data_IF_556360234715
#
_entry.id   IF_556360234715
#
_cell.length_a   1.000
_cell.length_b   1.000
_cell.length_c   1.000
_cell.angle_alpha   90.00
_cell.angle_beta   90.00
_cell.angle_gamma   90.00
#
_symmetry.space_group_name_H-M   'P 1'
#
loop_
_entity.id
_entity.type
_entity.pdbx_description
1 polymer ?
#
# COMPACT_ATOMS: atom_id res chain seq x y z
N UNK A 1 16.84 -0.48 -0.65
CA UNK A 1 16.61 -0.74 -1.55
C UNK A 1 16.12 -2.25 -0.68
N UNK A 2 15.94 -3.10 0.22
CA UNK A 2 15.30 -4.11 0.91
C UNK A 2 14.37 -3.97 1.58
N UNK A 3 14.46 -2.49 2.05
CA UNK A 3 13.17 -2.32 3.19
C UNK A 3 11.47 -1.98 2.28
N UNK A 4 12.29 -0.97 0.78
CA UNK A 4 10.91 -0.81 0.33
C UNK A 4 10.30 -2.18 -0.92
N UNK A 5 11.40 -3.39 -1.04
CA UNK A 5 11.08 -4.34 -1.59
C UNK A 5 10.12 -4.98 -0.58
N UNK A 6 10.52 -5.24 0.60
CA UNK A 6 9.59 -5.52 1.21
C UNK A 6 8.42 -5.65 2.12
N UNK A 7 8.37 -4.04 1.94
CA UNK A 7 7.11 -3.31 1.97
C UNK A 7 5.96 -3.59 0.65
N UNK A 8 6.90 -4.01 -0.79
CA UNK A 8 6.05 -4.19 -1.80
C UNK A 8 5.38 -5.77 -1.52
N UNK A 9 6.34 -6.73 -0.93
CA UNK A 9 6.18 -8.23 -1.16
C UNK A 9 5.37 -8.33 0.22
N UNK A 10 5.25 -7.32 1.12
CA UNK A 10 4.03 -8.20 1.97
C UNK A 10 2.39 -7.07 1.62
N UNK A 11 2.68 -6.44 0.68
CA UNK A 11 1.60 -6.07 -0.20
C UNK A 11 0.55 -7.37 -0.57
N UNK A 12 1.41 -7.91 -1.10
CA UNK A 12 0.75 -9.38 -1.63
C UNK A 12 0.34 -10.22 -0.72
N UNK A 13 1.51 -10.91 0.48
CA UNK A 13 1.37 -11.08 2.01
C UNK A 13 -0.24 -11.07 2.22
N UNK A 14 -0.32 -9.62 2.09
CA UNK A 14 -1.78 -9.17 2.90
C UNK A 14 -2.84 -9.47 2.00
N UNK A 15 -2.72 -9.27 0.58
CA UNK A 15 -4.37 -10.28 -0.73
C UNK A 15 -3.98 -11.85 -0.46
N UNK A 16 -2.98 -12.18 0.10
CA UNK A 16 -2.88 -13.66 0.42
C UNK A 16 -3.92 -13.84 1.76
N UNK A 17 -3.68 -13.42 2.47
CA UNK A 17 -4.11 -13.65 3.75
C UNK A 17 -5.87 -12.86 3.51
N UNK A 18 -6.17 -11.60 2.55
CA UNK A 18 -7.71 -11.79 2.13
C UNK A 18 -8.45 -12.96 1.39
N UNK A 19 -7.38 -13.68 0.68
CA UNK A 19 -8.24 -14.42 -0.14
C UNK A 19 -8.29 -15.49 0.82
N UNK A 20 -7.47 -15.98 1.86
CA UNK A 20 -7.75 -16.76 2.76
C UNK A 20 -8.98 -16.88 3.88
N UNK A 21 -8.94 -15.85 3.94
CA UNK A 21 -9.89 -15.37 5.53
C UNK A 21 -11.56 -14.85 5.06
N UNK A 22 -11.29 -14.25 3.84
CA UNK A 22 -12.73 -14.45 2.67
C UNK A 22 -13.01 -14.91 1.69
N UNK A 23 -12.45 -15.60 0.86
CA UNK A 23 -12.43 -16.76 0.11
C UNK A 23 -13.55 -16.29 -0.78
N UNK A 24 -15.01 -15.74 -0.23
CA UNK A 24 -16.05 -14.93 -1.45
C UNK A 24 -16.06 -13.47 -1.72
N UNK A 25 -14.55 -12.87 -1.07
CA UNK A 25 -14.35 -11.17 -1.24
C UNK A 25 -13.67 -11.22 -3.07
N UNK A 26 -14.48 -10.63 -3.82
CA UNK A 26 -13.73 -10.10 -4.80
C UNK A 26 -12.76 -9.15 -4.79
N UNK A 27 -11.43 -9.99 -5.02
CA UNK A 27 -10.40 -9.19 -5.32
C UNK A 27 -9.44 -8.68 -6.63
N UNK A 28 -10.47 -8.71 -7.63
CA UNK A 28 -10.34 -8.12 -8.71
C UNK A 28 -10.44 -6.27 -8.57
N UNK A 29 -9.60 -6.30 -9.76
CA UNK A 29 -9.18 -4.51 -10.52
C UNK A 29 -10.64 -3.85 -10.23
N UNK A 30 -11.58 -4.36 -10.47
CA UNK A 30 -12.82 -3.65 -10.85
C UNK A 30 -13.77 -4.05 -9.44
N UNK A 31 -13.66 -4.79 -8.62
CA UNK A 31 -14.21 -4.65 -7.32
C UNK A 31 -13.57 -3.69 -6.02
N UNK A 32 -12.08 -3.71 -6.34
CA UNK A 32 -11.14 -2.70 -5.41
C UNK A 32 -11.44 -1.42 -5.95
N UNK A 33 -12.09 -1.04 -7.40
CA UNK A 33 -11.82 0.81 -7.66
C UNK A 33 -13.00 0.73 -7.11
N UNK A 34 -14.28 0.29 -7.19
CA UNK A 34 -15.46 0.04 -6.56
C UNK A 34 -16.12 -0.10 -5.01
N UNK A 35 -14.28 0.41 -4.17
CA UNK A 35 -14.86 -0.16 -2.78
C UNK A 35 -15.41 1.00 -2.22
N UNK A 36 -16.00 1.05 -1.27
CA UNK A 36 -16.34 2.26 -0.32
C UNK A 36 -15.48 2.69 0.04
N UNK A 37 -14.54 4.06 -0.45
CA UNK A 37 -13.65 4.84 -0.05
C UNK A 37 -13.93 5.27 1.78
N UNK A 38 -15.46 5.76 1.43
CA UNK A 38 -15.63 6.50 2.49
C UNK A 38 -15.84 6.10 3.71
N UNK A 39 -15.69 4.78 3.88
CA UNK A 39 -15.17 3.76 5.14
C UNK A 39 -13.26 4.24 5.54
N UNK A 40 -13.04 4.40 4.66
CA UNK A 40 -11.53 4.90 5.28
C UNK A 40 -11.62 5.99 6.34
N UNK A 41 -11.73 5.93 7.41
CA UNK A 41 -11.82 7.31 8.39
C UNK A 41 -10.87 7.15 9.47
N UNK A 42 -9.89 6.57 9.96
CA UNK A 42 -8.91 5.87 10.94
C UNK A 42 -7.99 7.22 10.37
N UNK A 43 -7.18 7.31 11.26
CA UNK A 43 -6.09 8.60 11.07
C UNK A 43 -5.26 7.27 10.67
N UNK A 44 -4.96 6.45 10.86
CA UNK A 44 -3.84 5.31 9.92
C UNK A 44 -4.03 5.32 8.71
N UNK A 45 -6.09 5.46 8.31
CA UNK A 45 -6.00 5.56 6.69
C UNK A 45 -5.58 6.44 6.01
N UNK A 46 -6.10 7.74 6.72
CA UNK A 46 -5.88 8.75 6.34
C UNK A 46 -4.03 9.32 6.45
N UNK A 47 -3.59 9.26 7.22
CA UNK A 47 -1.98 9.40 7.20
C UNK A 47 -1.95 8.37 5.73
N UNK A 48 -1.70 7.37 5.44
CA UNK A 48 -1.03 6.11 4.14
C UNK A 48 -1.79 7.67 2.79
N UNK A 49 -3.01 7.56 2.92
CA UNK A 49 -3.81 7.95 1.79
C UNK A 49 -3.04 9.66 1.48
N UNK A 50 -3.18 10.34 2.50
CA UNK A 50 -1.88 11.78 2.42
C UNK A 50 -0.40 11.11 1.78
N UNK A 51 0.00 10.14 1.91
CA UNK A 51 1.49 9.59 1.77
C UNK A 51 1.46 9.09 0.18
N UNK A 52 0.44 8.81 -0.14
CA UNK A 52 -0.23 8.35 -1.60
C UNK A 52 -0.05 9.52 -2.39
N UNK A 53 -1.11 10.23 -1.87
CA UNK A 53 -1.32 11.38 -2.30
C UNK A 53 -0.44 12.40 -3.09
N UNK A 54 1.07 12.52 -2.26
CA UNK A 54 2.37 13.49 -2.87
C UNK A 54 3.03 12.36 -3.99
N UNK A 55 2.66 10.99 -4.64
CA UNK A 55 3.45 10.60 -5.39
C UNK A 55 3.54 11.29 -6.75
N UNK A 56 2.18 12.19 -7.08
CA UNK A 56 2.52 12.56 -8.57
C UNK A 56 3.73 14.04 -8.68
N UNK A 57 3.57 14.77 -7.30
CA UNK A 57 4.13 15.88 -7.06
C UNK A 57 5.75 15.48 -6.92
N UNK A 58 6.17 14.49 -5.98
CA UNK A 58 7.14 14.00 -6.34
C UNK A 58 7.88 13.29 -7.50
N UNK A 59 7.10 12.95 -8.19
CA UNK A 59 7.74 12.39 -9.18
C UNK A 59 8.22 13.66 -10.49
N UNK A 60 7.13 14.57 -10.72
CA UNK A 60 7.33 15.63 -10.89
C UNK A 60 8.63 16.41 -10.87
N UNK A 61 8.89 17.05 -9.38
CA UNK A 61 10.01 17.48 -8.55
C UNK A 61 10.96 16.74 -8.96
N UNK A 62 11.22 15.67 -8.54
CA UNK A 62 12.53 14.73 -8.55
C UNK A 62 12.92 14.73 -10.79
N UNK A 63 11.48 14.84 -11.57
CA UNK A 63 12.34 14.92 -13.10
C UNK A 63 12.83 16.59 -12.85
N UNK A 64 12.13 17.14 -12.50
CA UNK A 64 12.56 18.90 -12.94
C UNK A 64 13.99 19.51 -12.30
N UNK A 65 13.99 18.78 -10.96
CA UNK A 65 15.51 18.79 -10.53
C UNK A 65 16.69 17.54 -10.95
N UNK A 66 16.47 17.03 -11.52
CA UNK A 66 17.29 16.07 -12.21
C UNK A 66 17.96 15.27 -10.46
N UNK A 67 16.75 14.93 -9.83
CA UNK A 67 17.28 14.39 -8.34
C UNK A 67 16.62 13.22 -8.05
N UNK A 68 17.10 11.91 -8.56
CA UNK A 68 16.47 10.54 -8.55
C UNK A 68 16.36 10.17 -7.12
N UNK A 69 17.76 10.96 -6.00
CA UNK A 69 17.12 10.65 -4.89
C UNK A 69 15.68 10.70 -4.10
N UNK A 70 15.29 11.87 -4.44
CA UNK A 70 14.02 12.21 -4.24
C UNK A 70 12.80 10.92 -3.98
N UNK A 71 12.90 10.29 -5.03
CA UNK A 71 11.65 8.92 -5.54
C UNK A 71 12.42 8.13 -4.42
N UNK A 72 13.68 7.69 -4.14
CA UNK A 72 13.83 7.11 -3.18
C UNK A 72 13.70 6.94 -1.67
N UNK A 73 13.63 8.45 -1.13
CA UNK A 73 13.22 9.01 -0.11
C UNK A 73 11.78 8.71 0.02
N UNK A 74 11.41 9.08 -1.17
CA UNK A 74 9.27 8.98 -0.61
C UNK A 74 9.03 7.07 -0.29
N UNK A 75 9.89 6.69 -1.06
CA UNK A 75 8.88 5.03 -1.36
C UNK A 75 9.80 4.63 -0.50
N UNK A 76 10.99 5.29 0.84
CA UNK A 76 10.89 4.93 2.25
C UNK A 76 10.33 4.77 2.88
N UNK A 77 9.75 6.34 2.94
CA UNK A 77 8.60 7.22 3.86
C UNK A 77 7.67 6.12 3.59
N UNK A 78 7.24 6.02 2.26
CA UNK A 78 5.81 5.33 2.22
C UNK A 78 6.03 4.08 2.58
N UNK A 79 6.99 3.73 2.83
CA UNK A 79 7.37 2.04 3.10
C UNK A 79 6.79 2.32 4.64
N UNK A 80 7.57 2.79 5.32
CA UNK A 80 7.56 3.32 6.85
C UNK A 80 6.15 3.29 7.53
N UNK A 81 5.24 3.91 6.78
CA UNK A 81 3.83 4.10 7.05
C UNK A 81 3.23 3.15 7.11
N UNK A 82 3.18 2.67 5.66
CA UNK A 82 2.99 1.38 5.30
C UNK A 82 2.74 -0.25 6.47
N UNK A 83 4.66 0.10 6.67
CA UNK A 83 4.81 -1.05 7.55
C UNK A 83 3.71 -0.58 8.91
N UNK A 84 3.84 0.34 9.80
CA UNK A 84 3.70 1.38 11.05
C UNK A 84 2.25 0.95 10.52
N UNK A 85 1.10 1.35 9.97
CA UNK A 85 -0.09 0.59 9.67
C UNK A 85 -0.36 -0.54 9.95
N UNK A 86 0.46 -1.35 8.78
CA UNK A 86 -0.06 -2.95 9.55
C UNK A 86 0.76 -3.42 10.54
N UNK A 87 2.10 -2.88 11.37
CA UNK A 87 1.86 -3.52 12.83
C UNK A 87 1.02 -2.70 13.71
N UNK A 88 0.00 -1.90 13.49
CA UNK A 88 -1.06 -1.08 14.52
C UNK A 88 -2.25 -2.12 14.16
N UNK A 89 -2.36 -2.64 13.44
CA UNK A 89 -2.93 -4.02 13.20
C UNK A 89 -3.21 -5.20 13.63
N UNK A 90 -1.77 -5.12 14.35
CA UNK A 90 -1.51 -6.56 15.16
C UNK A 90 -2.18 -5.93 16.74
N UNK A 91 -2.01 -4.85 17.30
CA UNK A 91 -2.39 -4.41 18.31
C UNK A 91 -3.99 -4.08 18.48
N UNK A 92 -4.65 -3.70 17.38
CA UNK A 92 -6.39 -3.27 17.28
C UNK A 92 -6.58 -3.94 16.23
N UNK A 93 -7.77 -4.87 16.32
CA UNK A 93 -8.38 -5.59 15.02
C UNK A 93 -9.17 -4.68 14.04
N UNK A 94 -9.72 -3.27 14.81
CA UNK A 94 -10.39 -2.57 13.99
C UNK A 94 -9.50 -1.89 12.86
N UNK A 95 -8.05 -1.85 13.09
CA UNK A 95 -7.35 -1.53 12.42
C UNK A 95 -6.38 -2.64 10.99
N UNK A 96 -6.88 -3.69 10.96
CA UNK A 96 -6.53 -4.68 10.18
C UNK A 96 -6.60 -4.17 8.92
N UNK A 97 -5.66 -4.32 7.52
CA UNK A 97 -5.86 -4.00 6.40
C UNK A 97 -7.07 -5.31 6.03
N UNK A 98 -6.95 -6.73 6.71
CA UNK A 98 -7.95 -7.71 6.84
C UNK A 98 -8.88 -7.92 8.04
N UNK A 99 -9.84 -7.34 7.93
CA UNK A 99 -10.79 -7.51 9.13
C UNK A 99 -12.13 -8.64 8.69
N UNK A 100 -12.13 -9.84 8.69
CA UNK A 100 -13.10 -11.09 8.61
C UNK A 100 -14.47 -10.96 9.16
N UNK A 101 -13.98 -10.04 9.91
CA UNK A 101 -15.60 -9.64 10.56
C UNK A 101 -16.55 -8.35 9.60
N UNK A 102 -15.81 -7.25 9.32
CA UNK A 102 -15.80 -6.25 8.30
C UNK A 102 -15.01 -6.43 6.91
N UNK A 103 -15.82 -6.91 6.18
CA UNK A 103 -15.57 -7.26 4.23
C UNK A 103 -15.74 -5.82 3.80
N UNK A 104 -16.73 -5.00 3.76
CA UNK A 104 -16.63 -4.05 3.24
C UNK A 104 -15.44 -3.01 4.01
N UNK A 105 -14.97 -2.64 5.01
CA UNK A 105 -14.00 -2.12 5.25
C UNK A 105 -12.42 -2.70 4.55
N UNK A 106 -12.51 -4.11 4.77
CA UNK A 106 -11.33 -4.80 4.41
C UNK A 106 -11.53 -4.46 2.37
N UNK A 107 -12.17 -4.20 2.03
CA UNK A 107 -12.48 -3.99 0.53
C UNK A 107 -11.95 -2.93 0.45
N UNK A 108 -12.40 -1.80 1.03
CA UNK A 108 -11.81 -0.07 0.79
C UNK A 108 -10.55 -0.08 1.32
N UNK A 109 -9.81 -0.95 2.14
CA UNK A 109 -8.34 -1.52 2.82
C UNK A 109 -7.24 -2.20 1.48
N UNK A 110 -8.01 -3.08 1.15
CA UNK A 110 -7.27 -3.56 0.21
C UNK A 110 -7.43 -2.88 -1.38
N UNK A 111 -8.16 -2.07 -1.52
CA UNK A 111 -8.30 -0.87 -2.84
C UNK A 111 -7.18 -0.10 -2.22
N UNK A 112 -6.41 0.68 -0.89
CA UNK A 112 -5.57 1.39 -0.21
C UNK A 112 -4.19 0.51 -0.69
N UNK A 113 -4.10 -0.90 -0.23
CA UNK A 113 -3.18 -1.41 -0.54
C UNK A 113 -2.81 -1.68 -1.74
N UNK A 114 -3.91 -2.18 -2.65
CA UNK A 114 -3.24 -1.89 -4.20
C UNK A 114 -2.38 -0.61 -4.29
N UNK A 115 -3.29 0.50 -4.12
CA UNK A 115 -2.38 2.07 -4.39
C UNK A 115 -0.96 1.82 -4.10
N UNK A 116 -0.71 1.41 -2.65
CA UNK A 116 0.81 1.05 -1.90
C UNK A 116 1.40 0.36 -2.86
N UNK A 117 1.24 -0.99 -3.44
CA UNK A 117 1.84 -1.83 -4.50
C UNK A 117 2.02 -0.67 -5.29
N UNK A 118 1.19 -0.41 -6.63
CA UNK A 118 1.32 -0.08 -7.43
C UNK A 118 2.23 1.59 -7.60
N UNK A 119 2.35 2.11 -6.34
CA UNK A 119 3.33 3.83 -6.49
C UNK A 119 4.86 2.48 -6.04
N UNK A 120 4.74 1.83 -5.00
CA UNK A 120 5.81 1.03 -5.01
C UNK A 120 6.89 0.44 -6.54
N UNK A 121 6.11 -0.63 -6.94
CA UNK A 121 6.61 -0.83 -8.36
C UNK A 121 7.01 -0.14 -8.99
N UNK A 122 6.01 1.27 -9.20
CA UNK A 122 6.67 2.26 -10.28
C UNK A 122 7.69 3.69 -9.60
N UNK A 123 8.12 3.01 -8.42
CA UNK A 123 9.52 3.91 -8.07
C UNK A 123 10.26 3.19 -7.88
N UNK A 124 10.40 1.83 -7.84
CA UNK A 124 11.62 0.99 -7.76
C UNK A 124 11.70 0.78 -9.09
N UNK A 125 10.82 0.64 -10.15
CA UNK A 125 10.90 0.78 -12.00
C UNK A 125 11.87 1.79 -12.42
N UNK A 126 11.62 3.19 -11.88
CA UNK A 126 11.91 4.40 -12.17
C UNK A 126 13.86 4.37 -11.50
N UNK A 127 13.90 3.84 -10.56
CA UNK A 127 14.96 3.70 -10.08
C UNK A 127 15.72 2.78 -10.97
N UNK A 128 15.34 1.82 -11.64
CA UNK A 128 15.94 0.81 -12.12
C UNK A 128 15.93 -0.80 -11.44
N UNK A 129 15.35 -0.55 -9.75
CA UNK A 129 15.03 -1.83 -9.17
C UNK A 129 14.08 -2.66 -9.51
N UNK A 130 14.08 -4.49 -8.88
CA UNK A 130 13.03 -4.77 -9.67
C UNK A 130 12.25 -4.85 -7.80
N UNK A 131 10.96 -5.68 -8.28
CA UNK A 131 9.83 -5.53 -7.11
C UNK A 131 9.65 -6.39 -6.80
N UNK A 132 10.14 -7.43 -6.00
CA UNK A 132 9.74 -8.48 -6.19
C UNK A 132 8.11 -9.45 -5.31
N UNK A 133 7.49 -9.93 -5.79
CA UNK A 133 6.57 -10.33 -5.21
C UNK A 133 6.71 -11.46 -3.51
N UNK A 134 7.85 -11.84 -3.36
CA UNK A 134 7.95 -12.66 -2.60
C UNK A 134 9.78 -12.36 -2.31
N UNK A 135 9.89 -12.04 -1.16
CA UNK A 135 11.37 -12.54 -0.90
C UNK A 135 11.49 -13.47 0.24
N UNK A 136 12.85 -14.16 -0.35
CA UNK A 136 13.10 -15.17 -0.08
C UNK A 136 14.15 -15.36 1.10
#
# INVERSE_FOLDING_TARGET
VFYVQYAHARTYSVFRQAAEKLPGLDLGFGALTGADLSLLKSEADLELIKSLAQWPRIVASAAEAHEPHRIAFYLYELASAFHGFWAKGNQDVALRFVNADDSMLTSARLALVAAVRQVLVNGLSLLGVTAPEELS
#
